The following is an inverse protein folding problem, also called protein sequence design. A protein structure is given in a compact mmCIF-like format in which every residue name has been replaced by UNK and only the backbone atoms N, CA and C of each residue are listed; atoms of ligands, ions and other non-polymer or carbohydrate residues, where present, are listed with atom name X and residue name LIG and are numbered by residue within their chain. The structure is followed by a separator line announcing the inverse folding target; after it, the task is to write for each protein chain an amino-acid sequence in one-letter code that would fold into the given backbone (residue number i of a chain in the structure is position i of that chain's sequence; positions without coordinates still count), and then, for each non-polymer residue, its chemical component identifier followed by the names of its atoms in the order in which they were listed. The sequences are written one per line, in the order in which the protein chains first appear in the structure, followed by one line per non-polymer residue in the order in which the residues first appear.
data_IF_062653894386
#
_entry.id   IF_062653894386
#
_cell.length_a   1.000
_cell.length_b   1.000
_cell.length_c   1.000
_cell.angle_alpha   90.00
_cell.angle_beta   90.00
_cell.angle_gamma   90.00
#
_symmetry.space_group_name_H-M   'P 1'
#
loop_
_entity.id
_entity.type
_entity.pdbx_description
1 polymer ?
#
# COMPACT_ATOMS: atom_id res chain seq x y z
N UNK A 1 28.62 -3.90 19.66
CA UNK A 1 29.29 -2.82 19.36
C UNK A 1 30.41 -2.82 18.91
N UNK A 2 31.39 -2.44 19.19
CA UNK A 2 32.37 -2.12 18.09
C UNK A 2 33.51 -2.91 17.32
N UNK A 3 33.21 -4.15 16.75
CA UNK A 3 33.42 -5.21 15.67
C UNK A 3 32.22 -4.47 14.58
N UNK A 4 31.35 -3.79 14.81
CA UNK A 4 30.22 -3.47 13.30
C UNK A 4 30.91 -2.24 12.58
N UNK A 5 32.06 -1.79 13.26
CA UNK A 5 32.38 -0.29 12.77
C UNK A 5 33.57 -0.50 12.08
N UNK A 6 34.15 -2.22 11.99
CA UNK A 6 35.03 -1.99 11.35
C UNK A 6 34.89 -2.92 9.79
N UNK A 7 33.37 -2.64 9.41
CA UNK A 7 32.88 -2.60 8.29
C UNK A 7 32.25 -1.83 7.06
N UNK A 8 32.74 -2.07 6.11
CA UNK A 8 32.26 -0.94 5.43
C UNK A 8 31.25 -0.65 4.37
N UNK A 9 30.64 -2.32 4.47
CA UNK A 9 28.86 -2.40 4.44
C UNK A 9 27.72 -1.73 5.91
N UNK A 10 28.46 -2.08 7.17
CA UNK A 10 27.72 -2.02 8.36
C UNK A 10 27.02 -0.39 8.35
N UNK A 11 25.52 -0.40 7.96
CA UNK A 11 24.52 0.62 8.50
C UNK A 11 23.09 0.32 9.37
N UNK A 12 22.86 1.18 9.68
CA UNK A 12 21.52 1.68 10.96
C UNK A 12 20.71 -0.01 11.00
N UNK A 13 20.93 -0.53 12.05
CA UNK A 13 20.24 -1.69 11.83
C UNK A 13 20.79 -3.49 11.40
N UNK A 14 22.48 -3.31 11.64
CA UNK A 14 23.05 -4.10 10.66
C UNK A 14 22.21 -5.61 10.85
N UNK A 15 22.43 -6.59 10.31
CA UNK A 15 21.87 -8.08 10.27
C UNK A 15 23.54 -8.54 9.74
N UNK A 16 23.74 -9.92 10.32
CA UNK A 16 24.79 -10.46 10.31
C UNK A 16 25.07 -10.72 8.98
N UNK A 17 23.99 -10.77 8.01
CA UNK A 17 24.61 -11.55 6.66
C UNK A 17 25.17 -10.91 6.04
N UNK A 18 24.61 -8.84 6.27
CA UNK A 18 25.63 -8.03 5.89
C UNK A 18 26.93 -7.96 5.61
N UNK A 19 27.84 -8.48 6.82
CA UNK A 19 29.26 -8.46 6.91
C UNK A 19 29.81 -9.89 6.31
N UNK A 20 28.57 -10.86 6.48
CA UNK A 20 29.43 -12.17 5.50
C UNK A 20 29.42 -11.72 4.10
N UNK A 21 28.84 -10.87 3.56
CA UNK A 21 28.81 -10.74 2.26
C UNK A 21 30.24 -9.95 1.89
N UNK A 22 30.37 -8.36 2.83
CA UNK A 22 32.23 -7.95 2.98
C UNK A 22 33.42 -8.93 3.02
N UNK A 23 33.01 -10.24 4.29
CA UNK A 23 34.07 -10.69 4.63
C UNK A 23 34.34 -11.75 3.45
N UNK A 24 33.61 -12.52 2.22
CA UNK A 24 33.56 -13.81 1.97
C UNK A 24 34.06 -13.11 0.16
N UNK A 25 33.08 -12.08 0.14
CA UNK A 25 33.75 -10.92 -1.03
C UNK A 25 35.61 -10.66 -0.91
N UNK A 26 36.18 -10.11 0.51
CA UNK A 26 37.40 -10.29 0.69
C UNK A 26 38.19 -11.32 0.91
N UNK A 27 37.57 -12.33 0.94
CA UNK A 27 38.39 -14.04 1.09
C UNK A 27 38.49 -14.73 -0.46
N UNK A 28 37.79 -14.06 -1.60
CA UNK A 28 36.95 -14.90 -3.01
C UNK A 28 38.71 -14.71 -3.96
N UNK A 29 38.80 -15.77 -4.00
CA UNK A 29 39.76 -15.65 -5.19
C UNK A 29 39.56 -14.86 -6.73
N UNK A 30 40.37 -14.69 -7.42
CA UNK A 30 40.19 -13.61 -8.82
C UNK A 30 39.30 -14.92 -8.96
N UNK A 31 38.06 -14.11 -10.43
CA UNK A 31 37.23 -15.18 -11.24
C UNK A 31 36.49 -16.11 -10.03
N UNK A 32 36.97 -16.04 -8.53
CA UNK A 32 35.55 -16.41 -7.38
C UNK A 32 34.14 -16.40 -7.47
N UNK A 33 33.37 -17.43 -7.30
CA UNK A 33 32.07 -16.91 -7.58
C UNK A 33 31.48 -17.09 -5.84
N UNK A 34 30.57 -15.92 -5.81
CA UNK A 34 30.03 -16.51 -4.33
C UNK A 34 28.26 -16.78 -4.79
N UNK A 35 27.68 -17.81 -3.70
CA UNK A 35 26.67 -17.66 -3.76
C UNK A 35 25.89 -18.05 -2.68
N UNK A 36 24.73 -16.92 -2.84
CA UNK A 36 24.12 -16.43 -1.20
C UNK A 36 22.54 -16.51 -1.46
N UNK A 37 21.79 -17.51 -0.44
CA UNK A 37 20.06 -17.36 0.07
C UNK A 37 20.45 -16.20 1.47
N UNK A 38 19.82 -15.43 1.18
CA UNK A 38 19.48 -14.33 2.00
C UNK A 38 18.06 -13.48 2.17
N UNK A 39 18.12 -12.62 3.06
CA UNK A 39 16.88 -12.42 3.31
C UNK A 39 16.86 -11.27 2.26
N UNK A 40 15.40 -10.44 1.63
CA UNK A 40 15.47 -10.29 0.34
C UNK A 40 15.44 -8.48 0.68
N UNK A 41 15.23 -8.04 2.05
CA UNK A 41 15.42 -6.82 2.27
C UNK A 41 16.68 -5.85 2.20
N UNK A 42 17.56 -6.30 1.55
CA UNK A 42 19.05 -5.58 1.27
C UNK A 42 18.80 -5.16 -0.33
N UNK A 43 17.98 -5.46 -1.09
CA UNK A 43 17.94 -5.15 -2.43
C UNK A 43 16.79 -3.69 -2.21
N UNK A 44 16.03 -3.45 -1.40
CA UNK A 44 15.24 -2.04 -1.81
C UNK A 44 15.29 -1.38 -0.47
N UNK A 45 16.23 -1.62 1.00
CA UNK A 45 15.92 -0.93 2.36
C UNK A 45 17.17 0.15 1.94
N UNK A 46 16.62 1.21 1.84
CA UNK A 46 17.69 2.61 2.52
C UNK A 46 18.86 2.48 3.18
N UNK A 47 18.81 1.80 4.69
CA UNK A 47 19.75 1.83 5.40
C UNK A 47 21.00 1.26 4.73
N UNK A 48 20.58 0.14 3.84
CA UNK A 48 21.53 -1.48 3.26
C UNK A 48 22.07 -0.91 2.19
N UNK A 49 22.55 0.17 1.37
CA UNK A 49 22.94 0.81 0.64
C UNK A 49 24.28 1.18 0.65
N UNK A 50 25.05 1.13 1.62
CA UNK A 50 26.56 0.32 2.08
C UNK A 50 26.82 -0.96 1.21
N UNK A 51 25.80 -1.75 1.77
CA UNK A 51 26.08 -3.19 0.98
C UNK A 51 25.69 -3.11 -0.25
N UNK A 52 24.90 -2.72 -0.98
CA UNK A 52 24.13 -2.55 -2.36
C UNK A 52 25.53 -1.67 -2.83
N UNK A 53 26.37 -0.75 -2.83
CA UNK A 53 27.35 -0.56 -3.29
C UNK A 53 28.73 -1.23 -3.28
N UNK A 54 28.82 -1.65 -2.02
CA UNK A 54 30.01 -2.72 -2.09
C UNK A 54 29.64 -3.59 -3.21
N UNK A 55 28.94 -4.65 -2.91
CA UNK A 55 28.81 -5.64 -3.59
C UNK A 55 28.91 -5.16 -5.34
N UNK A 56 27.99 -4.32 -5.65
CA UNK A 56 28.74 -3.46 -7.11
C UNK A 56 29.89 -2.78 -7.27
N UNK A 57 30.86 -2.23 -6.15
CA UNK A 57 32.25 -1.93 -6.81
C UNK A 57 33.17 -2.98 -6.40
N UNK A 58 33.04 -4.12 -6.06
CA UNK A 58 33.57 -4.89 -5.56
C UNK A 58 33.49 -6.32 -6.37
N UNK A 59 32.41 -6.37 -6.71
CA UNK A 59 32.26 -7.68 -8.20
C UNK A 59 31.11 -7.68 -9.06
N UNK A 60 30.91 -7.87 -10.12
CA UNK A 60 29.40 -8.39 -10.98
C UNK A 60 28.69 -9.09 -10.41
N UNK A 61 27.38 -8.63 -10.40
CA UNK A 61 26.10 -9.55 -10.04
C UNK A 61 25.82 -10.97 -11.51
N UNK A 62 26.34 -12.20 -11.09
CA UNK A 62 25.89 -12.68 -12.60
C UNK A 62 24.59 -12.92 -12.03
N UNK A 63 24.13 -13.65 -11.13
CA UNK A 63 22.65 -14.02 -11.31
C UNK A 63 22.25 -13.37 -10.46
N UNK A 64 20.50 -12.77 -10.15
CA UNK A 64 19.51 -12.57 -9.08
C UNK A 64 18.02 -13.32 -9.26
N UNK A 65 18.04 -14.11 -8.33
CA UNK A 65 17.04 -14.66 -8.07
C UNK A 65 16.31 -14.82 -6.81
N UNK A 66 14.88 -14.34 -7.58
CA UNK A 66 13.53 -14.06 -6.53
C UNK A 66 13.25 -15.33 -6.59
N UNK A 67 12.79 -15.51 -4.98
CA UNK A 67 11.37 -17.35 -4.75
C UNK A 67 10.20 -16.52 -4.75
N UNK A 68 9.25 -17.20 -5.53
CA UNK A 68 7.89 -17.04 -5.49
C UNK A 68 7.78 -17.87 -4.71
N UNK A 69 8.23 -18.95 -4.28
CA UNK A 69 7.51 -19.93 -2.96
C UNK A 69 8.56 -19.97 -1.49
N UNK A 70 7.97 -20.61 -1.14
CA UNK A 70 8.44 -20.58 0.58
C UNK A 70 10.11 -21.34 0.37
N UNK A 71 11.41 -21.18 0.27
CA UNK A 71 12.42 -21.67 0.31
C UNK A 71 12.54 -22.31 1.71
N UNK A 72 12.46 -21.76 3.24
CA UNK A 72 12.16 -22.31 4.25
C UNK A 72 10.81 -22.31 4.89
N UNK A 73 10.39 -23.47 4.79
CA UNK A 73 8.98 -23.81 5.89
C UNK A 73 9.21 -23.43 7.27
N UNK A 74 9.82 -23.50 8.08
CA UNK A 74 9.23 -22.84 8.82
C UNK A 74 9.84 -21.37 9.47
N UNK A 75 10.15 -20.73 8.57
CA UNK A 75 10.71 -19.11 8.65
C UNK A 75 9.64 -18.43 7.43
N UNK A 76 9.04 -17.71 8.41
CA UNK A 76 8.45 -16.27 7.21
C UNK A 76 8.60 -15.15 7.55
N UNK A 77 9.92 -15.09 6.16
CA UNK A 77 11.15 -15.00 5.52
C UNK A 77 11.17 -14.72 4.40
N UNK A 78 10.65 -13.10 3.86
CA UNK A 78 10.90 -13.54 2.11
C UNK A 78 12.90 -13.06 2.11
N UNK A 79 13.25 -14.23 0.92
CA UNK A 79 14.38 -14.61 0.31
C UNK A 79 14.77 -14.10 -0.93
N UNK A 80 15.91 -13.80 -0.97
CA UNK A 80 16.41 -13.82 -2.21
C UNK A 80 17.69 -14.80 -2.58
N UNK A 81 17.92 -15.26 -3.92
CA UNK A 81 19.56 -16.20 -4.02
C UNK A 81 20.49 -14.80 -4.97
N UNK A 82 21.59 -14.92 -4.69
CA UNK A 82 22.16 -13.91 -5.35
C UNK A 82 23.58 -15.01 -5.45
N UNK A 83 24.24 -14.61 -6.93
CA UNK A 83 24.89 -15.37 -7.41
C UNK A 83 26.06 -14.04 -7.80
N UNK A 84 27.37 -13.72 -7.38
CA UNK A 84 28.21 -12.43 -7.69
C UNK A 84 29.61 -13.54 -7.77
N UNK A 85 30.32 -12.63 -9.53
CA UNK A 85 32.10 -13.20 -10.08
C UNK A 85 33.07 -11.47 -9.59
N UNK A 86 33.66 -12.31 -8.85
CA UNK A 86 35.10 -11.19 -8.94
C UNK A 86 35.80 -11.16 -10.34
N UNK A 87 36.20 -10.07 -10.77
CA UNK A 87 36.99 -9.63 -11.79
C UNK A 87 36.56 -10.10 -12.94
N UNK A 88 35.20 -9.81 -12.86
CA UNK A 88 34.24 -10.69 -14.36
C UNK A 88 33.62 -8.71 -14.61
N UNK A 89 34.18 -8.30 -15.94
CA UNK A 89 33.67 -7.17 -16.00
C UNK A 89 31.74 -7.04 -16.96
N UNK A 90 31.24 -7.11 -16.21
CA UNK A 90 30.07 -6.87 -16.90
C UNK A 90 28.58 -6.51 -16.65
N UNK A 91 28.05 -5.72 -17.03
CA UNK A 91 27.27 -4.58 -17.05
C UNK A 91 25.46 -5.42 -16.83
N UNK A 92 25.35 -7.05 -17.52
CA UNK A 92 24.37 -7.44 -17.71
C UNK A 92 24.52 -8.52 -16.09
N UNK A 93 23.12 -8.83 -15.47
CA UNK A 93 22.97 -9.45 -14.75
C UNK A 93 21.53 -10.26 -15.10
N UNK A 94 21.46 -11.68 -14.80
CA UNK A 94 20.37 -12.15 -15.11
C UNK A 94 19.18 -12.56 -14.05
N UNK A 95 18.36 -12.05 -14.02
CA UNK A 95 16.94 -12.21 -13.05
C UNK A 95 16.21 -13.46 -13.77
N UNK A 96 16.02 -14.18 -12.53
CA UNK A 96 16.03 -15.43 -12.58
C UNK A 96 14.31 -15.32 -11.25
N UNK A 97 13.60 -16.33 -11.56
CA UNK A 97 12.22 -16.90 -10.61
C UNK A 97 12.12 -18.30 -9.87
N UNK A 98 11.59 -18.55 -9.11
CA UNK A 98 11.33 -19.49 -9.19
C UNK A 98 9.96 -20.22 -9.56
N UNK A 99 9.55 -21.36 -9.98
CA UNK A 99 8.45 -21.92 -10.23
C UNK A 99 8.30 -23.34 -10.24
N UNK A 100 7.11 -24.22 -9.85
CA UNK A 100 7.47 -25.25 -8.89
C UNK A 100 8.36 -25.76 -8.59
N UNK A 101 9.28 -25.48 -8.07
CA UNK A 101 10.37 -25.89 -7.42
C UNK A 101 11.90 -25.62 -8.38
N UNK A 102 11.25 -24.96 -9.28
CA UNK A 102 12.61 -24.78 -10.51
C UNK A 102 12.92 -23.44 -10.59
N UNK A 103 14.36 -23.31 -11.14
CA UNK A 103 14.55 -21.87 -11.18
C UNK A 103 14.56 -21.46 -12.55
N UNK A 104 13.55 -20.09 -13.02
CA UNK A 104 13.44 -20.09 -14.47
C UNK A 104 13.87 -19.04 -14.68
N UNK A 105 14.40 -18.42 -16.06
CA UNK A 105 15.18 -16.87 -16.42
C UNK A 105 13.61 -16.94 -16.73
N UNK A 106 13.92 -15.18 -16.18
CA UNK A 106 12.80 -14.21 -16.39
C UNK A 106 13.47 -13.37 -17.73
N UNK A 107 14.12 -12.40 -17.62
CA UNK A 107 15.38 -11.35 -17.91
C UNK A 107 16.64 -11.01 -17.41
N UNK A 108 17.42 -9.90 -18.58
CA UNK A 108 18.38 -9.54 -18.09
C UNK A 108 18.46 -8.38 -17.71
N UNK A 109 18.83 -7.63 -16.47
CA UNK A 109 18.95 -6.42 -16.25
C UNK A 109 20.47 -5.60 -16.27
N UNK A 110 20.19 -4.22 -16.82
CA UNK A 110 21.71 -3.55 -17.18
C UNK A 110 22.13 -3.06 -15.53
N UNK A 111 23.00 -3.45 -14.81
CA UNK A 111 23.35 -3.19 -13.62
C UNK A 111 24.37 -1.65 -13.36
N UNK A 112 24.47 -1.46 -14.27
CA UNK A 112 24.54 0.52 -14.56
C UNK A 112 23.29 0.99 -13.75
N UNK A 113 22.03 0.65 -14.30
CA UNK A 113 20.64 1.42 -14.01
C UNK A 113 20.57 1.12 -12.64
N UNK A 114 21.12 0.09 -12.07
CA UNK A 114 21.78 0.40 -10.23
C UNK A 114 22.32 1.04 -9.60
N UNK A 115 23.57 1.55 -10.67
CA UNK A 115 24.37 2.35 -10.51
C UNK A 115 24.39 3.82 -10.39
N UNK A 116 23.04 4.25 -11.05
CA UNK A 116 22.56 5.34 -11.66
C UNK A 116 21.08 5.72 -10.59
N UNK A 117 20.24 5.03 -10.26
CA UNK A 117 19.40 5.19 -9.55
C UNK A 117 19.47 5.64 -7.84
N UNK A 118 18.41 6.11 -7.57
CA UNK A 118 18.38 7.10 -5.84
C UNK A 118 18.58 5.68 -4.84
N UNK A 119 20.10 5.91 -3.82
CA UNK A 119 19.96 4.53 -2.62
C UNK A 119 20.68 3.66 -3.56
N UNK A 120 21.47 3.08 -5.17
CA UNK A 120 21.44 1.80 -5.82
C UNK A 120 20.26 0.99 -5.65
N UNK A 121 19.49 0.89 -5.88
CA UNK A 121 18.66 0.03 -5.60
C UNK A 121 18.36 -1.23 -6.41
N UNK A 122 18.72 -2.39 -6.03
CA UNK A 122 18.61 -3.50 -7.17
C UNK A 122 17.15 -4.38 -7.91
N UNK A 123 16.59 -3.08 -7.79
CA UNK A 123 15.19 -3.70 -8.65
C UNK A 123 15.41 -4.89 -9.44
N UNK A 124 14.04 -5.39 -9.46
CA UNK A 124 14.55 -6.84 -10.19
C UNK A 124 12.90 -7.05 -11.06
N UNK A 125 12.13 -6.02 -11.72
CA UNK A 125 11.14 -5.92 -12.39
C UNK A 125 11.32 -5.72 -13.99
N UNK A 126 10.88 -6.40 -14.60
CA UNK A 126 10.49 -6.89 -15.97
C UNK A 126 10.40 -5.32 -16.42
N UNK A 127 9.41 -4.70 -15.82
CA UNK A 127 8.66 -3.66 -16.54
C UNK A 127 10.29 -2.27 -16.48
N UNK A 128 10.07 -1.84 -17.93
CA UNK A 128 10.70 -0.47 -18.23
C UNK A 128 10.67 0.58 -17.40
N UNK A 129 11.52 1.60 -16.71
CA UNK A 129 11.65 2.46 -15.70
C UNK A 129 11.33 3.49 -16.58
N UNK A 130 9.42 4.16 -16.37
CA UNK A 130 9.69 5.11 -17.33
C UNK A 130 10.45 6.44 -16.91
N UNK A 131 11.19 7.30 -17.67
CA UNK A 131 11.73 8.85 -17.71
C UNK A 131 11.09 10.09 -17.79
N UNK A 132 9.87 10.08 -16.92
CA UNK A 132 9.14 11.47 -16.74
C UNK A 132 9.82 12.53 -16.55
N UNK A 133 9.61 13.55 -17.80
CA UNK A 133 10.37 14.48 -18.08
C UNK A 133 9.80 16.00 -17.33
N UNK A 134 10.21 17.08 -16.65
CA UNK A 134 9.46 18.53 -16.40
C UNK A 134 9.05 17.97 -14.79
N UNK A 135 9.44 17.31 -14.02
CA UNK A 135 8.62 17.04 -12.83
C UNK A 135 9.59 17.16 -11.26
N UNK A 136 8.82 17.22 -10.50
CA UNK A 136 9.69 17.76 -8.91
C UNK A 136 9.31 16.26 -7.87
N UNK A 137 10.03 16.68 -6.91
CA UNK A 137 10.00 15.45 -6.05
C UNK A 137 8.48 15.88 -5.48
N UNK A 138 7.72 14.82 -4.69
CA UNK A 138 6.51 15.14 -3.36
C UNK A 138 6.85 15.86 -2.69
N UNK A 139 8.23 16.07 -1.85
CA UNK A 139 8.66 16.46 -0.66
C UNK A 139 9.01 17.95 -1.31
N UNK A 140 8.44 18.49 -2.05
CA UNK A 140 8.86 19.58 -2.71
C UNK A 140 7.47 20.72 -2.07
N UNK A 141 5.82 19.87 -2.77
CA UNK A 141 4.93 20.64 -2.45
C UNK A 141 4.55 19.95 -1.31
N UNK A 142 4.76 18.82 -0.12
CA UNK A 142 4.05 18.18 0.98
C UNK A 142 5.53 17.43 1.79
N UNK A 143 4.59 17.41 2.95
CA UNK A 143 5.72 17.22 4.42
C UNK A 143 4.95 15.39 4.00
N UNK A 144 5.88 14.62 4.34
CA UNK A 144 5.44 13.25 5.00
C UNK A 144 5.65 12.91 6.32
N UNK A 145 4.62 12.28 7.27
CA UNK A 145 4.57 12.03 8.96
C UNK A 145 3.71 10.88 9.32
N UNK A 146 4.61 9.92 9.69
CA UNK A 146 3.90 8.93 10.22
C UNK A 146 3.52 9.03 11.18
N UNK A 147 2.21 8.22 11.13
CA UNK A 147 0.97 8.17 12.25
C UNK A 147 1.31 7.61 14.02
N UNK A 148 0.81 8.14 14.37
CA UNK A 148 0.80 7.77 16.21
C UNK A 148 1.00 6.02 16.22
N UNK A 149 1.94 6.12 16.78
CA UNK A 149 2.17 4.99 17.67
C UNK A 149 1.88 5.11 19.18
N UNK A 150 0.92 4.36 19.78
CA UNK A 150 0.63 3.92 21.44
C UNK A 150 1.63 3.27 21.77
N UNK A 151 1.77 3.32 23.15
CA UNK A 151 2.85 2.20 24.29
C UNK A 151 2.01 1.15 24.36
N UNK A 152 0.75 0.66 24.38
CA UNK A 152 -0.49 -0.01 24.34
C UNK A 152 -1.35 0.46 23.30
N UNK A 153 -1.90 0.19 22.59
CA UNK A 153 -2.77 0.16 21.56
C UNK A 153 -4.25 -0.43 22.21
N UNK A 154 -4.63 -1.50 23.06
CA UNK A 154 -5.64 -1.49 23.35
C UNK A 154 -6.22 -1.14 24.92
N UNK A 155 -5.59 -0.31 26.12
CA UNK A 155 -5.73 0.74 26.80
C UNK A 155 -6.15 2.15 26.26
N UNK A 156 -5.39 1.94 25.22
CA UNK A 156 -5.05 3.98 24.45
C UNK A 156 -6.53 3.93 23.38
N UNK A 157 -7.11 3.15 22.90
CA UNK A 157 -8.13 3.17 22.14
C UNK A 157 -9.52 2.68 22.57
N UNK A 158 -10.43 3.71 22.58
CA UNK A 158 -12.42 3.48 22.69
C UNK A 158 -13.09 3.30 21.38
N UNK A 159 -14.17 2.53 21.21
CA UNK A 159 -15.47 2.80 20.40
C UNK A 159 -16.02 4.27 20.62
N UNK A 160 -16.18 5.05 22.25
CA UNK A 160 -16.77 5.76 22.72
C UNK A 160 -15.93 6.78 23.26
N UNK A 161 -16.28 8.32 22.82
CA UNK A 161 -15.62 9.44 23.47
C UNK A 161 -15.49 9.10 25.19
N UNK A 162 -14.78 9.22 25.55
CA UNK A 162 -14.77 9.25 27.22
C UNK A 162 -14.39 10.31 28.09
N UNK A 163 -13.68 11.26 27.00
CA UNK A 163 -13.22 12.48 27.50
C UNK A 163 -13.08 13.61 26.56
N UNK A 164 -12.71 15.10 27.12
CA UNK A 164 -12.37 15.69 26.13
C UNK A 164 -10.44 15.52 25.79
N UNK A 165 -9.73 14.77 26.37
CA UNK A 165 -8.45 14.30 25.58
C UNK A 165 -8.46 13.39 24.68
N UNK A 166 -10.01 12.56 24.81
CA UNK A 166 -10.04 11.77 23.40
C UNK A 166 -10.02 11.91 21.77
N UNK A 167 -9.54 11.79 21.47
CA UNK A 167 -9.38 12.49 19.81
C UNK A 167 -9.97 11.21 18.75
N UNK A 168 -10.32 11.88 18.00
CA UNK A 168 -10.85 10.80 16.42
C UNK A 168 -9.97 10.76 16.03
N UNK A 169 -9.47 8.94 15.60
CA UNK A 169 -8.70 8.27 14.83
C UNK A 169 -8.84 7.34 13.93
N UNK A 170 -8.27 7.31 13.08
CA UNK A 170 -8.12 6.46 11.61
C UNK A 170 -6.90 5.58 11.94
N UNK A 171 -7.53 4.00 11.05
CA UNK A 171 -6.28 3.48 10.68
C UNK A 171 -6.47 3.20 9.16
N UNK A 172 -5.58 2.12 8.32
CA UNK A 172 -5.33 1.83 7.38
C UNK A 172 -6.49 0.78 6.92
N UNK A 173 -7.44 0.35 7.48
CA UNK A 173 -8.59 0.20 7.11
C UNK A 173 -9.99 0.90 6.65
N UNK A 174 -9.54 2.23 6.97
CA UNK A 174 -11.02 3.37 7.60
C UNK A 174 -10.93 4.33 6.54
N UNK A 175 -10.21 3.81 5.55
CA UNK A 175 -10.23 4.40 4.01
C UNK A 175 -9.80 3.72 2.75
N UNK A 176 -10.11 4.09 1.70
CA UNK A 176 -9.80 3.49 0.52
C UNK A 176 -9.36 4.20 -0.75
N UNK A 177 -9.05 3.48 -1.81
CA UNK A 177 -8.81 4.68 -3.00
C UNK A 177 -9.66 6.01 -3.27
N UNK A 178 -9.36 7.22 -2.97
CA UNK A 178 -10.52 8.38 -3.04
C UNK A 178 -11.68 8.33 -2.50
N UNK A 179 -11.61 7.70 -0.95
CA UNK A 179 -12.92 8.08 -0.02
C UNK A 179 -11.94 8.93 0.54
N UNK A 180 -13.32 9.25 0.87
CA UNK A 180 -12.93 10.18 2.76
C UNK A 180 -12.65 8.84 3.60
N UNK A 181 -11.79 9.14 4.38
CA UNK A 181 -11.49 8.64 5.57
C UNK A 181 -12.93 8.83 6.70
N UNK A 182 -12.87 8.14 7.51
CA UNK A 182 -14.25 7.51 8.60
C UNK A 182 -13.61 6.93 9.83
N UNK A 183 -13.36 7.66 11.36
CA UNK A 183 -13.11 7.10 12.23
C UNK A 183 -13.98 6.35 13.17
N UNK A 184 -13.62 5.18 13.16
CA UNK A 184 -14.45 3.87 14.45
C UNK A 184 -14.37 4.42 15.64
N UNK A 185 -12.90 5.30 15.93
CA UNK A 185 -12.54 4.67 17.44
C UNK A 185 -12.06 6.18 18.14
N UNK A 186 -11.44 6.47 18.80
CA UNK A 186 -11.20 7.43 19.46
C UNK A 186 -9.78 7.00 20.00
N UNK A 187 -8.75 8.49 20.49
CA UNK A 187 -7.39 7.89 20.96
C UNK A 187 -7.21 8.93 22.01
N UNK A 188 -6.75 8.21 23.23
CA UNK A 188 -6.68 8.89 24.28
C UNK A 188 -5.27 9.71 24.17
N UNK A 189 -5.45 10.94 23.57
CA UNK A 189 -4.26 11.36 23.40
C UNK A 189 -3.57 12.50 24.60
N UNK A 190 -2.81 11.74 24.80
CA UNK A 190 -2.07 12.42 26.30
C UNK A 190 -0.60 11.86 26.22
N UNK A 191 0.62 12.10 26.81
CA UNK A 191 1.85 11.72 26.45
C UNK A 191 2.19 10.81 26.95
N UNK A 192 1.66 10.21 27.85
CA UNK A 192 2.27 9.20 28.54
C UNK A 192 1.48 7.88 27.61
N UNK A 193 0.54 8.13 26.84
CA UNK A 193 0.08 6.72 25.85
C UNK A 193 0.69 6.92 24.45
N UNK A 194 1.33 8.17 24.39
CA UNK A 194 2.08 8.15 22.99
C UNK A 194 3.54 7.83 23.22
N UNK A 195 3.71 6.79 22.44
CA UNK A 195 5.17 6.44 22.20
C UNK A 195 6.02 6.99 21.17
N UNK A 196 5.40 7.52 20.24
CA UNK A 196 5.79 8.29 18.91
C UNK A 196 5.42 8.54 17.60
N UNK A 197 5.08 9.44 17.22
CA UNK A 197 4.67 10.56 15.83
C UNK A 197 3.43 11.34 16.40
N UNK A 198 2.36 11.00 16.26
CA UNK A 198 1.10 11.96 16.95
C UNK A 198 0.90 13.83 16.96
N UNK A 199 1.81 14.30 16.06
CA UNK A 199 2.15 15.58 16.20
C UNK A 199 0.63 16.65 16.09
N UNK A 200 -0.03 17.25 17.15
CA UNK A 200 -1.55 17.52 16.49
C UNK A 200 -1.74 18.66 15.35
N UNK A 201 -0.53 19.57 14.89
CA UNK A 201 -0.27 20.24 14.25
C UNK A 201 -0.46 19.16 12.40
N UNK A 202 0.17 18.66 12.31
CA UNK A 202 0.01 17.73 11.07
C UNK A 202 -1.25 16.80 10.88
N UNK A 203 -1.96 17.13 11.56
CA UNK A 203 -3.73 16.61 12.00
C UNK A 203 -4.67 17.65 12.16
N UNK A 204 -4.22 19.12 12.49
CA UNK A 204 -4.79 20.12 12.29
C UNK A 204 -5.29 21.21 10.99
N UNK A 205 -5.02 20.41 9.96
CA UNK A 205 -5.60 20.46 8.42
C UNK A 205 -5.99 19.56 7.57
N UNK A 206 -6.27 19.97 6.61
CA UNK A 206 -7.01 18.75 5.49
C UNK A 206 -5.16 18.38 4.71
N UNK A 207 -6.01 16.91 4.97
CA UNK A 207 -4.50 16.00 4.36
C UNK A 207 -4.81 14.71 3.29
N UNK A 208 -3.87 13.87 2.92
CA UNK A 208 -4.22 12.97 2.37
C UNK A 208 -3.28 12.01 3.40
N UNK A 209 -4.23 10.68 3.18
CA UNK A 209 -3.84 9.61 3.86
C UNK A 209 -2.95 8.41 3.71
N UNK A 210 -1.70 7.77 3.26
CA UNK A 210 -1.80 6.75 2.54
C UNK A 210 -1.62 5.05 3.29
N UNK A 211 -2.27 4.52 3.05
CA UNK A 211 -1.89 3.08 3.90
C UNK A 211 -0.50 2.73 3.51
N UNK A 212 0.20 2.39 4.88
CA UNK A 212 1.33 1.96 5.02
C UNK A 212 1.32 0.13 4.12
N UNK A 213 0.64 -0.24 4.59
CA UNK A 213 0.12 -1.85 3.67
C UNK A 213 -0.34 -1.47 2.76
N UNK A 214 0.24 -1.75 1.62
CA UNK A 214 -0.54 -1.77 -0.03
C UNK A 214 0.82 -2.32 -1.32
N UNK A 215 0.91 -2.36 -2.06
CA UNK A 215 1.93 -3.54 -3.16
C UNK A 215 2.12 -1.76 -3.69
N UNK A 216 0.79 -0.92 -4.07
CA UNK A 216 1.39 -0.31 -4.66
C UNK A 216 0.28 1.31 -3.63
N UNK A 217 0.40 2.51 -3.48
CA UNK A 217 -0.14 3.65 -3.10
C UNK A 217 -1.79 3.10 -2.77
N UNK A 218 -2.33 3.78 -1.79
CA UNK A 218 -3.93 3.87 -2.10
C UNK A 218 -3.98 5.17 -0.93
N UNK A 219 -4.91 6.05 -1.41
CA UNK A 219 -5.01 7.61 -0.86
C UNK A 219 -6.16 7.77 -0.42
N UNK A 220 -6.54 8.02 0.68
CA UNK A 220 -7.69 8.44 0.74
C UNK A 220 -7.63 9.98 1.09
N UNK A 221 -8.40 10.79 1.47
CA UNK A 221 -9.07 12.17 2.26
C UNK A 221 -8.92 11.93 3.19
N UNK A 222 -8.44 13.49 4.23
CA UNK A 222 -8.73 13.53 5.48
C UNK A 222 -8.87 14.98 6.07
N UNK A 223 -10.07 15.30 6.53
CA UNK A 223 -10.25 16.53 7.66
C UNK A 223 -9.40 16.65 8.59
N UNK A 224 -8.93 17.82 9.38
CA UNK A 224 -8.66 18.12 10.12
C UNK A 224 -9.45 17.78 11.28
N UNK A 225 -8.77 17.90 12.50
CA UNK A 225 -8.36 17.07 14.09
C UNK A 225 -9.02 15.73 13.88
N UNK A 226 -8.35 14.88 13.28
CA UNK A 226 -8.95 13.48 13.00
C UNK A 226 -7.14 12.73 13.07
N UNK A 227 -6.69 11.86 14.16
CA UNK A 227 -5.86 11.46 13.96
C UNK A 227 -5.38 10.24 13.09
N UNK A 228 -4.12 10.05 12.29
CA UNK A 228 -3.73 8.68 12.06
C UNK A 228 -3.03 7.65 12.61
N UNK A 229 -2.98 6.49 13.01
CA UNK A 229 -2.44 5.83 13.88
C UNK A 229 -1.07 5.52 12.71
N UNK A 230 -0.07 4.94 13.59
CA UNK A 230 0.91 4.51 12.98
C UNK A 230 1.12 2.78 11.48
N UNK A 231 -0.42 2.90 11.13
CA UNK A 231 -0.61 2.21 9.53
C UNK A 231 -0.70 2.76 8.63
N UNK A 232 -0.59 4.51 8.93
CA UNK A 232 -0.51 5.26 7.99
C UNK A 232 0.59 6.55 7.87
N UNK A 233 1.10 6.81 6.93
CA UNK A 233 1.39 7.94 6.49
C UNK A 233 0.14 9.17 6.20
N UNK A 234 0.64 10.29 6.39
CA UNK A 234 -0.19 11.98 6.37
C UNK A 234 0.95 12.40 5.34
N UNK A 235 0.47 12.95 4.76
CA UNK A 235 0.58 14.22 3.23
C UNK A 235 0.29 15.11 3.88
N UNK A 236 0.35 16.26 3.89
CA UNK A 236 -0.03 17.44 3.96
C UNK A 236 0.99 18.57 3.63
N UNK A 237 0.10 19.61 2.79
CA UNK A 237 0.51 20.57 2.12
C UNK A 237 1.70 21.89 2.72
N UNK A 238 3.11 21.95 2.03
CA UNK A 238 3.72 23.03 2.37
C UNK A 238 3.08 24.59 2.42
N UNK A 239 3.77 25.54 3.45
CA UNK A 239 2.89 26.83 2.99
C UNK A 239 2.72 27.67 1.82
N UNK A 240 3.65 27.27 0.91
CA UNK A 240 3.29 27.89 -0.71
C UNK A 240 2.13 26.59 -1.20
N UNK A 241 1.53 26.15 -0.87
CA UNK A 241 0.43 25.10 -1.77
C UNK A 241 -0.76 25.72 -0.83
N UNK A 242 -1.43 25.58 -1.98
CA UNK A 242 -3.33 26.03 -1.19
C UNK A 242 -3.46 24.00 -0.97
N UNK A 243 -4.62 24.46 0.02
CA UNK A 243 -5.26 23.34 0.58
C UNK A 243 -5.70 22.08 -0.46
N UNK A 244 -6.43 23.26 -1.24
CA UNK A 244 -7.64 22.24 -2.20
C UNK A 244 -6.61 21.13 -3.58
N UNK A 245 -5.33 21.47 -3.18
CA UNK A 245 -4.50 20.49 -3.93
C UNK A 245 -4.08 19.27 -2.89
N UNK A 246 -4.62 19.14 -1.69
CA UNK A 246 -4.77 17.90 -1.28
C UNK A 246 -5.60 16.59 -1.73
N UNK A 247 -6.74 17.31 -2.68
CA UNK A 247 -7.62 16.67 -3.18
C UNK A 247 -6.66 15.87 -4.62
N UNK A 248 -5.46 16.94 -5.48
CA UNK A 248 -5.54 16.56 -6.54
C UNK A 248 -4.59 15.87 -6.44
N UNK A 249 -3.67 15.42 -4.80
CA UNK A 249 -2.72 14.92 -4.51
C UNK A 249 -3.32 13.90 -4.24
N UNK A 250 -4.38 13.53 -3.92
CA UNK A 250 -5.06 12.61 -3.38
C UNK A 250 -5.78 11.49 -4.95
N UNK A 251 -5.51 12.18 -5.61
CA UNK A 251 -6.38 11.61 -7.10
C UNK A 251 -5.01 10.94 -8.15
N UNK A 252 -3.81 12.11 -8.08
CA UNK A 252 -2.91 11.32 -8.52
C UNK A 252 -2.44 10.28 -7.56
N UNK A 253 -1.95 10.09 -6.74
CA UNK A 253 -1.23 9.34 -6.28
C UNK A 253 -2.32 7.80 -6.38
N UNK A 254 -3.28 8.14 -6.98
CA UNK A 254 -4.24 6.91 -6.73
C UNK A 254 -4.43 6.68 -8.79
N UNK A 255 -3.45 7.24 -9.22
CA UNK A 255 -3.49 7.06 -10.92
C UNK A 255 -3.05 5.39 -11.06
N UNK A 256 -3.18 4.51 -12.31
CA UNK A 256 -2.54 4.35 -13.05
C UNK A 256 -0.85 3.90 -13.44
N UNK A 257 -0.54 6.02 -13.31
CA UNK A 257 0.44 6.57 -13.60
C UNK A 257 2.01 6.08 -12.23
N UNK A 258 0.99 6.67 -11.59
CA UNK A 258 1.77 6.54 -9.88
C UNK A 258 1.80 4.86 -9.82
N UNK A 259 0.69 3.93 -9.67
CA UNK A 259 1.04 2.82 -9.78
C UNK A 259 1.67 1.74 -10.52
N UNK A 260 2.36 2.70 -11.47
CA UNK A 260 3.10 1.83 -12.39
C UNK A 260 4.48 2.06 -12.23
N UNK A 261 4.59 3.53 -11.74
CA UNK A 261 5.78 4.35 -10.92
C UNK A 261 6.43 3.46 -10.14
N UNK A 262 5.42 3.08 -8.88
CA UNK A 262 5.46 2.19 -7.63
C UNK A 262 5.76 0.95 -7.85
N UNK A 263 5.32 0.25 -9.20
CA UNK A 263 5.55 -1.12 -9.40
C UNK A 263 6.75 -1.11 -9.77
N UNK A 264 7.51 0.08 -10.72
CA UNK A 264 8.53 -0.17 -11.19
C UNK A 264 10.15 0.41 -10.41
N UNK A 265 9.88 1.20 -9.67
CA UNK A 265 10.70 1.89 -8.61
C UNK A 265 10.76 1.60 -7.70
N UNK A 266 9.87 1.11 -6.25
CA UNK A 266 9.38 0.82 -5.20
C UNK A 266 8.73 -0.30 -4.60
N UNK A 267 8.18 -0.96 -5.39
CA UNK A 267 8.28 -2.49 -5.23
C UNK A 267 9.28 -3.09 -4.26
N UNK A 268 8.79 -3.65 -2.92
CA UNK A 268 9.34 -4.54 -2.06
C UNK A 268 8.70 -5.74 -2.40
N UNK A 269 8.14 -6.14 -3.49
CA UNK A 269 8.31 -7.17 -3.96
C UNK A 269 7.38 -8.63 -3.39
N UNK A 270 6.86 -8.33 -2.06
CA UNK A 270 6.35 -9.08 -0.74
C UNK A 270 5.35 -9.82 -1.26
N UNK A 271 4.80 -11.21 -0.97
CA UNK A 271 3.57 -11.78 -1.19
C UNK A 271 2.93 -11.43 -0.14
N UNK A 272 3.44 -10.96 1.37
CA UNK A 272 3.00 -10.53 2.47
C UNK A 272 2.99 -9.15 2.99
N UNK A 273 1.84 -8.18 3.21
CA UNK A 273 2.28 -7.13 3.54
C UNK A 273 3.30 -6.25 3.57
N UNK A 274 2.85 -6.15 1.81
CA UNK A 274 4.19 -4.97 1.12
C UNK A 274 4.00 -4.02 1.78
N UNK A 275 5.50 -3.56 2.12
CA UNK A 275 5.18 -1.61 2.65
C UNK A 275 5.87 -0.62 2.44
N UNK A 276 4.71 0.07 1.79
CA UNK A 276 5.32 1.49 1.76
C UNK A 276 5.85 2.35 2.68
N UNK A 277 7.13 3.23 2.36
CA UNK A 277 7.72 3.44 3.27
C UNK A 277 7.98 4.75 2.97
N UNK A 278 8.25 6.08 4.04
CA UNK A 278 7.64 7.60 4.35
C UNK A 278 8.98 8.18 2.89
N UNK A 279 10.23 7.49 2.77
CA UNK A 279 11.26 7.78 1.72
C UNK A 279 10.78 7.86 0.69
N UNK A 280 10.21 6.75 -0.08
CA UNK A 280 9.54 6.36 -1.25
C UNK A 280 8.30 7.25 -1.48
N UNK A 281 7.61 7.85 -0.48
CA UNK A 281 6.62 8.57 -1.15
C UNK A 281 7.29 10.17 -0.96
N UNK A 282 8.18 10.66 -0.20
CA UNK A 282 8.87 11.62 -0.70
C UNK A 282 9.48 11.96 -1.83
N UNK A 283 9.98 10.88 -2.34
CA UNK A 283 10.60 10.11 -4.03
C UNK A 283 9.56 10.06 -5.00
N UNK A 284 7.92 10.15 -4.86
CA UNK A 284 7.27 10.12 -5.92
C UNK A 284 6.97 11.66 -6.68
N UNK A 285 7.27 11.47 -8.08
CA UNK A 285 7.04 12.41 -9.03
C UNK A 285 5.80 13.04 -9.29
N UNK A 286 5.86 14.94 -8.88
CA UNK A 286 4.61 15.48 -9.44
C UNK A 286 5.11 16.19 -10.27
N UNK A 287 4.18 16.64 -11.08
CA UNK A 287 4.64 17.66 -12.31
C UNK A 287 5.16 19.16 -11.87
N UNK A 288 5.85 19.88 -12.58
CA UNK A 288 5.89 20.74 -12.38
C UNK A 288 4.82 22.41 -12.09
N UNK A 289 3.90 21.87 -12.46
CA UNK A 289 2.93 22.33 -12.73
C UNK A 289 1.33 22.08 -11.60
N UNK A 290 2.18 21.20 -10.65
CA UNK A 290 1.36 21.06 -9.14
C UNK A 290 1.36 22.18 -8.49
N UNK A 291 -0.11 22.45 -8.23
CA UNK A 291 -0.35 23.45 -7.15
C UNK A 291 -0.34 24.63 -7.84
N UNK A 292 -0.54 24.65 -8.97
CA UNK A 292 -1.12 26.01 -10.24
C UNK A 292 -2.47 25.43 -10.42
N UNK A 293 -3.54 26.44 -10.45
CA UNK A 293 -4.88 26.40 -10.30
C UNK A 293 -5.74 25.87 -11.43
N UNK A 294 -5.10 24.33 -10.94
CA UNK A 294 -6.08 23.43 -12.52
C UNK A 294 -7.37 23.53 -11.60
N UNK A 295 -8.70 23.78 -12.54
CA UNK A 295 -9.92 23.26 -12.21
C UNK A 295 -10.83 21.85 -12.13
N UNK A 296 -10.02 21.25 -13.24
CA UNK A 296 -10.28 20.13 -14.06
C UNK A 296 -10.05 18.97 -13.34
N UNK A 297 -8.73 19.17 -12.94
CA UNK A 297 -8.65 17.78 -12.07
C UNK A 297 -9.09 18.22 -10.18
N UNK A 298 -9.41 19.44 -10.24
CA UNK A 298 -9.92 19.28 -9.09
C UNK A 298 -11.19 19.47 -8.99
N UNK A 299 -12.11 19.23 -9.70
CA UNK A 299 -13.20 19.22 -9.84
C UNK A 299 -13.63 17.36 -10.02
N UNK A 300 -12.72 16.80 -10.94
CA UNK A 300 -12.83 14.99 -10.95
C UNK A 300 -12.61 14.64 -9.80
N UNK A 301 -11.63 15.27 -9.32
CA UNK A 301 -11.25 15.42 -7.87
C UNK A 301 -11.90 14.73 -6.50
N UNK A 302 -13.08 16.21 -6.68
CA UNK A 302 -14.24 15.98 -6.07
C UNK A 302 -15.28 15.35 -6.52
N UNK A 303 -15.32 14.85 -7.29
CA UNK A 303 -16.76 13.76 -8.04
C UNK A 303 -16.16 12.44 -8.08
N UNK A 304 -14.60 11.68 -7.99
CA UNK A 304 -14.51 10.63 -7.43
C UNK A 304 -14.75 10.26 -6.37
N UNK A 305 -14.60 11.46 -5.29
CA UNK A 305 -14.46 11.50 -3.92
C UNK A 305 -15.56 10.89 -3.30
N UNK A 306 -17.05 11.83 -4.05
CA UNK A 306 -18.05 12.23 -3.83
C UNK A 306 -19.05 10.61 -3.90
N UNK A 307 -18.69 10.35 -5.30
CA UNK A 307 -19.11 8.72 -6.12
C UNK A 307 -18.37 7.65 -5.02
N UNK A 308 -17.08 8.03 -4.72
CA UNK A 308 -16.55 6.52 -3.67
C UNK A 308 -17.33 6.41 -2.27
N UNK A 309 -17.36 7.95 -1.98
CA UNK A 309 -18.05 8.31 -0.59
C UNK A 309 -19.64 7.66 -0.36
N UNK A 310 -20.73 8.02 -1.62
CA UNK A 310 -21.78 7.69 -2.13
C UNK A 310 -21.67 6.26 -1.83
N UNK A 311 -21.05 5.31 -2.64
CA UNK A 311 -20.83 3.76 -2.63
C UNK A 311 -21.03 3.14 -1.34
N UNK A 312 -19.66 3.58 -0.32
CA UNK A 312 -19.11 3.42 0.70
C UNK A 312 -20.21 3.25 1.46
N UNK A 313 -21.07 4.23 1.38
CA UNK A 313 -22.40 4.55 2.56
C UNK A 313 -23.18 2.96 2.19
N UNK A 314 -23.53 3.54 0.62
CA UNK A 314 -25.12 2.70 0.32
C UNK A 314 -24.49 1.06 0.62
N UNK A 315 -22.99 0.47 0.00
CA UNK A 315 -22.94 -0.66 0.77
C UNK A 315 -22.91 -0.75 2.02
N UNK A 316 -22.44 -0.23 3.06
CA UNK A 316 -22.24 -0.10 4.49
C UNK A 316 -23.80 -0.20 5.17
N UNK A 317 -24.71 1.02 4.48
CA UNK A 317 -26.05 0.78 5.26
C UNK A 317 -26.90 -0.41 5.37
N UNK A 318 -26.60 -1.43 4.16
CA UNK A 318 -27.28 -2.58 3.40
C UNK A 318 -25.99 -3.45 4.81
N UNK A 319 -24.72 -3.44 4.37
CA UNK A 319 -24.31 -4.23 5.57
C UNK A 319 -24.39 -3.99 6.84
N UNK A 320 -24.64 -2.98 7.36
CA UNK A 320 -25.61 -2.88 8.62
C UNK A 320 -26.35 -2.84 8.94
N UNK A 321 -27.55 -3.04 8.35
CA UNK A 321 -28.63 -3.65 7.96
C UNK A 321 -28.78 -4.84 9.04
N UNK A 322 -27.91 -5.56 7.79
CA UNK A 322 -27.62 -7.18 7.65
C UNK A 322 -27.48 -8.05 9.12
N UNK A 323 -25.97 -6.83 9.32
CA UNK A 323 -25.13 -7.16 11.10
C UNK A 323 -26.84 -6.89 12.09
N UNK A 324 -27.47 -6.15 11.94
CA UNK A 324 -28.72 -6.11 13.42
C UNK A 324 -29.43 -7.02 12.68
N UNK A 325 -29.97 -7.46 11.77
CA UNK A 325 -30.87 -8.65 11.57
C UNK A 325 -30.26 -10.04 12.10
N UNK A 326 -28.59 -10.55 12.07
CA UNK A 326 -27.89 -11.52 12.61
C UNK A 326 -27.42 -10.83 14.02
N UNK A 327 -27.70 -10.20 14.37
CA UNK A 327 -27.64 -9.60 16.16
C UNK A 327 -26.22 -10.35 16.55
N UNK A 328 -25.01 -9.66 15.09
CA UNK A 328 -23.75 -10.66 15.22
C UNK A 328 -22.85 -10.12 13.99
N UNK A 329 -21.74 -10.89 14.09
CA UNK A 329 -20.50 -9.77 12.70
C UNK A 329 -21.37 -10.76 11.68
N UNK A 330 -20.94 -10.27 10.55
CA UNK A 330 -21.13 -10.39 9.01
C UNK A 330 -20.07 -11.15 8.43
N UNK A 331 -20.24 -11.83 7.73
CA UNK A 331 -19.16 -12.18 6.82
C UNK A 331 -18.41 -11.08 5.58
N UNK A 332 -17.29 -11.35 5.41
CA UNK A 332 -16.42 -10.27 4.16
C UNK A 332 -17.57 -10.32 2.99
N UNK A 333 -18.35 -11.67 2.26
CA UNK A 333 -19.30 -11.61 1.23
C UNK A 333 -20.85 -11.20 1.22
N UNK A 334 -21.07 -10.71 2.51
CA UNK A 334 -22.15 -10.21 2.81
C UNK A 334 -21.79 -8.39 3.46
N UNK A 335 -20.65 -8.11 3.65
CA UNK A 335 -20.35 -6.68 3.47
C UNK A 335 -20.02 -6.25 2.02
N UNK A 336 -19.52 -7.24 1.44
CA UNK A 336 -19.40 -6.69 -0.47
C UNK A 336 -20.68 -7.64 -1.16
N UNK A 337 -21.89 -7.28 -0.36
CA UNK A 337 -22.64 -7.88 -1.04
C UNK A 337 -23.54 -7.46 -2.44
N UNK A 338 -23.09 -6.48 -2.60
CA UNK A 338 -23.17 -5.61 -4.36
C UNK A 338 -22.53 -6.54 -5.25
N UNK A 339 -21.59 -7.30 -5.25
CA UNK A 339 -20.42 -8.41 -5.81
C UNK A 339 -21.78 -9.86 -6.24
N UNK A 340 -22.40 -9.76 -5.35
CA UNK A 340 -23.51 -11.10 -5.03
C UNK A 340 -24.44 -11.39 -6.41
N UNK A 341 -24.90 -12.79 -6.99
CA UNK A 341 -25.97 -12.98 -7.45
C UNK A 341 -27.28 -12.67 -6.24
N UNK A 342 -28.19 -12.58 -6.35
CA UNK A 342 -29.36 -12.41 -5.13
C UNK A 342 -29.63 -14.18 -4.79
N UNK A 343 -29.27 -15.20 -5.98
CA UNK A 343 -29.12 -16.47 -5.21
C UNK A 343 -27.58 -16.88 -3.94
N UNK A 344 -26.56 -16.33 -4.63
CA UNK A 344 -25.80 -16.58 -3.44
C UNK A 344 -25.50 -15.52 -1.96
N UNK A 345 -26.36 -14.38 -1.92
CA UNK A 345 -26.86 -13.50 -1.10
C UNK A 345 -27.53 -14.18 0.01
N UNK A 346 -28.61 -14.71 -0.19
CA UNK A 346 -29.94 -15.56 -0.17
C UNK A 346 -28.72 -16.78 0.60
N UNK A 347 -28.03 -17.46 -0.38
CA UNK A 347 -27.12 -18.26 0.43
C UNK A 347 -26.44 -18.67 1.62
N UNK A 348 -25.14 -17.17 0.84
CA UNK A 348 -24.27 -16.60 2.24
C UNK A 348 -25.51 -16.12 3.61
N UNK A 349 -26.21 -15.73 3.30
CA UNK A 349 -27.25 -15.18 4.45
C UNK A 349 -27.87 -15.95 5.37
N UNK A 350 -28.19 -16.82 4.56
CA UNK A 350 -28.87 -18.60 5.41
C UNK A 350 -27.64 -19.17 5.90
N UNK A 351 -26.68 -19.31 5.33
CA UNK A 351 -25.63 -19.58 6.11
C UNK A 351 -24.99 -18.76 7.28
N UNK A 352 -24.82 -17.64 7.51
CA UNK A 352 -24.57 -16.92 8.30
C UNK A 352 -25.62 -16.73 9.60
N UNK A 353 -26.88 -16.84 9.36
CA UNK A 353 -27.95 -17.35 9.83
C UNK A 353 -28.21 -18.05 10.68
N UNK A 354 -27.72 -19.95 9.92
CA UNK A 354 -27.45 -21.12 10.73
C UNK A 354 -25.80 -20.71 11.61
N UNK A 355 -25.17 -20.31 11.16
CA UNK A 355 -23.89 -20.23 11.61
C UNK A 355 -24.23 -19.28 13.59
N UNK A 356 -24.34 -18.10 13.25
CA UNK A 356 -25.19 -17.54 14.16
C UNK A 356 -25.78 -18.53 15.38
N UNK A 357 -27.53 -18.95 14.99
CA UNK A 357 -27.84 -19.91 15.65
C UNK A 357 -27.47 -20.90 16.23
N UNK A 358 -26.04 -21.36 16.03
CA UNK A 358 -25.26 -22.64 16.68
C UNK A 358 -24.93 -21.89 17.72
N UNK A 359 -24.26 -20.70 17.62
CA UNK A 359 -23.75 -19.44 19.21
C UNK A 359 -24.87 -19.54 19.61
N UNK A 360 -26.21 -18.66 19.36
CA UNK A 360 -27.06 -18.42 20.46
C UNK A 360 -27.52 -19.65 21.17
N UNK A 361 -28.11 -20.46 20.27
CA UNK A 361 -28.48 -21.94 20.96
C UNK A 361 -27.33 -22.27 22.55
N UNK A 362 -26.02 -22.04 22.24
CA UNK A 362 -25.12 -22.79 22.90
C UNK A 362 -25.07 -21.85 23.94
N UNK A 363 -25.34 -20.79 23.94
CA UNK A 363 -24.98 -19.39 25.09
C UNK A 363 -27.21 -19.26 25.76
N UNK A 364 -28.14 -19.97 25.55
CA UNK A 364 -29.53 -20.05 25.82
C UNK A 364 -30.28 -19.10 25.23
N UNK A 365 -29.73 -18.40 24.73
CA UNK A 365 -30.69 -17.72 23.50
C UNK A 365 -31.60 -17.58 22.23
N UNK A 366 -32.90 -17.88 22.12
CA UNK A 366 -33.67 -18.13 21.23
C UNK A 366 -32.55 -17.73 19.61
N UNK A 367 -33.25 -18.75 18.50
CA UNK A 367 -32.87 -18.87 17.46
C UNK A 367 -33.35 -17.32 16.68
N UNK A 368 -32.32 -16.98 15.91
CA UNK A 368 -33.03 -15.95 14.81
C UNK A 368 -34.01 -17.14 13.71
N UNK A 369 -35.14 -16.84 13.18
CA UNK A 369 -36.04 -17.82 12.39
C UNK A 369 -35.07 -17.82 10.52
N UNK A 370 -35.50 -19.27 10.20
CA UNK A 370 -34.71 -19.66 9.16
C UNK A 370 -35.90 -18.45 8.21
N UNK A 371 -34.91 -18.03 7.22
CA UNK A 371 -35.78 -17.36 5.62
C UNK A 371 -37.12 -18.20 5.07
N UNK A 372 -38.03 -17.59 5.15
CA UNK A 372 -39.88 -18.74 4.55
C UNK A 372 -39.74 -17.76 2.91
N UNK A 373 -40.29 -17.84 2.32
CA UNK A 373 -40.51 -17.95 0.80
C UNK A 373 -40.95 -15.96 0.85
N UNK A 374 -41.24 -15.70 1.91
CA UNK A 374 -42.07 -14.58 2.21
C UNK A 374 -40.52 -13.39 2.76
N UNK A 375 -39.75 -14.55 3.51
CA UNK A 375 -38.40 -13.48 3.47
C UNK A 375 -37.85 -13.23 2.33
N UNK A 376 -37.35 -14.20 1.76
CA UNK A 376 -36.89 -14.38 -0.13
C UNK A 376 -37.70 -13.02 -0.58
N UNK A 377 -38.82 -12.93 -0.82
CA UNK A 377 -39.41 -12.15 -1.30
C UNK A 377 -39.01 -10.41 -1.10
N UNK A 378 -38.99 -10.23 0.21
CA UNK A 378 -38.91 -9.12 0.74
C UNK A 378 -37.15 -8.39 0.63
N UNK A 379 -36.51 -9.67 0.90
CA UNK A 379 -34.92 -9.42 0.62
C UNK A 379 -34.86 -9.09 -0.57
N UNK A 380 -35.44 -9.47 -1.80
CA UNK A 380 -35.35 -9.11 -3.25
C UNK A 380 -35.49 -7.85 -3.41
N UNK A 381 -36.74 -7.40 -3.09
CA UNK A 381 -37.31 -6.12 -3.30
C UNK A 381 -35.96 -5.09 -2.53
N UNK A 382 -35.22 -5.48 -1.43
CA UNK A 382 -34.64 -4.68 -0.59
C UNK A 382 -33.23 -4.68 -1.47
N UNK A 383 -33.00 -5.86 -1.95
CA UNK A 383 -31.10 -6.06 -2.26
C UNK A 383 -30.93 -5.63 -3.79
N UNK A 384 -32.15 -6.06 -4.78
CA UNK A 384 -31.62 -5.80 -6.57
C UNK A 384 -31.82 -3.99 -6.76
N UNK A 385 -32.71 -2.96 -6.25
CA UNK A 385 -32.97 -2.51 -6.48
C UNK A 385 -31.29 -1.22 -5.79
N UNK A 386 -30.98 -1.72 -4.85
CA UNK A 386 -29.64 -1.44 -4.44
C UNK A 386 -28.63 -1.63 -5.13
N UNK A 387 -28.53 -3.10 -5.05
CA UNK A 387 -27.82 -3.50 -6.52
C UNK A 387 -27.53 -2.75 -7.53
N UNK A 388 -28.33 -2.53 -7.79
CA UNK A 388 -28.42 -1.73 -9.36
C UNK A 388 -28.02 -0.36 -8.94
N UNK A 389 -28.12 0.55 -7.96
CA UNK A 389 -27.79 1.44 -7.35
C UNK A 389 -26.28 1.61 -7.33
N UNK A 390 -25.84 0.25 -6.61
CA UNK A 390 -24.52 0.26 -6.77
C UNK A 390 -23.92 0.14 -7.45
N UNK A 391 -23.95 -0.48 -8.65
CA UNK A 391 -23.82 -1.19 -10.12
C UNK A 391 -23.40 -0.04 -10.96
N UNK A 392 -24.40 0.70 -10.75
CA UNK A 392 -24.26 2.73 -11.80
C UNK A 392 -23.41 3.45 -10.80
N UNK A 393 -23.07 3.62 -9.39
CA UNK A 393 -22.14 4.03 -8.67
C UNK A 393 -21.00 3.44 -9.15
N UNK A 394 -20.63 2.24 -9.70
CA UNK A 394 -19.52 2.07 -9.93
C UNK A 394 -18.92 1.86 -11.36
N UNK A 395 -20.12 2.09 -12.54
CA UNK A 395 -19.79 2.30 -13.79
C UNK A 395 -19.95 3.78 -13.79
N UNK A 396 -20.28 5.06 -13.00
CA UNK A 396 -19.85 5.84 -12.95
C UNK A 396 -18.15 6.72 -11.90
N UNK A 397 -17.81 5.79 -11.00
CA UNK A 397 -16.45 5.38 -10.73
C UNK A 397 -15.64 4.94 -11.84
N UNK A 398 -15.84 4.40 -12.41
CA UNK A 398 -14.66 3.89 -13.42
C UNK A 398 -14.64 4.42 -14.69
N UNK A 399 -15.31 5.19 -15.10
CA UNK A 399 -15.48 6.50 -16.39
C UNK A 399 -15.03 7.81 -15.51
N UNK A 400 -15.09 8.15 -14.27
CA UNK A 400 -14.39 9.26 -13.58
C UNK A 400 -12.95 8.63 -13.52
N UNK A 401 -12.90 7.37 -13.17
CA UNK A 401 -11.36 7.24 -13.44
C UNK A 401 -10.43 7.52 -14.23
N UNK A 402 -11.20 6.84 -15.41
CA UNK A 402 -10.53 7.00 -16.85
C UNK A 402 -10.26 8.34 -16.80
N UNK A 403 -11.27 9.29 -16.95
CA UNK A 403 -11.24 10.78 -17.07
C UNK A 403 -10.01 11.19 -16.73
N UNK A 404 -9.64 10.35 -15.59
CA UNK A 404 -8.54 11.11 -13.86
C UNK A 404 -7.53 10.56 -14.71
N UNK A 405 -7.00 9.00 -15.23
CA UNK A 405 -5.81 8.67 -15.63
C UNK A 405 -5.16 9.54 -16.74
N UNK A 406 -6.26 9.52 -17.93
CA UNK A 406 -6.28 10.25 -19.03
C UNK A 406 -5.43 11.48 -19.00
N UNK A 407 -6.08 12.36 -18.14
CA UNK A 407 -5.75 13.70 -17.66
C UNK A 407 -4.05 13.75 -16.49
N UNK A 408 -4.30 13.02 -15.96
CA UNK A 408 -3.02 12.31 -15.51
C UNK A 408 -1.52 12.34 -16.24
N UNK A 409 -2.25 11.32 -17.80
CA UNK A 409 -0.73 11.46 -18.64
C UNK A 409 -0.43 12.73 -19.33
N UNK A 410 -1.49 13.54 -19.91
CA UNK A 410 -1.51 14.55 -20.41
C UNK A 410 -0.67 15.73 -19.20
N UNK A 411 -1.18 15.47 -17.90
CA UNK A 411 -0.03 16.85 -16.70
C UNK A 411 1.09 16.32 -16.84
N UNK A 412 1.63 14.96 -17.01
CA UNK A 412 3.22 14.60 -16.96
C UNK A 412 3.58 14.59 -18.17
N UNK A 413 3.05 14.76 -19.78
CA UNK A 413 3.62 14.77 -20.55
C UNK A 413 3.28 13.63 -21.90
N UNK A 414 3.67 12.60 -20.93
CA UNK A 414 3.00 10.83 -21.74
C UNK A 414 3.05 11.31 -23.18
N UNK A 415 3.46 10.03 -23.84
CA UNK A 415 3.26 9.73 -25.22
C UNK A 415 2.66 8.42 -25.61
N UNK A 416 1.90 8.08 -26.43
CA UNK A 416 0.98 7.21 -26.59
C UNK A 416 1.37 5.68 -26.89
N UNK A 417 3.17 5.88 -26.40
CA UNK A 417 3.98 4.58 -26.41
C UNK A 417 3.96 4.65 -24.78
N UNK A 418 4.01 5.07 -24.11
CA UNK A 418 4.13 5.20 -22.82
C UNK A 418 2.66 5.28 -22.12
N UNK A 419 1.93 5.57 -22.53
CA UNK A 419 0.33 5.42 -21.91
C UNK A 419 0.13 3.72 -22.36
N UNK A 420 0.39 3.30 -23.43
CA UNK A 420 0.57 1.73 -23.77
C UNK A 420 0.84 1.15 -22.66
N UNK A 421 2.35 1.44 -22.57
CA UNK A 421 3.09 0.58 -21.23
C UNK A 421 2.23 0.65 -19.61
N UNK A 422 2.12 1.89 -19.58
CA UNK A 422 0.86 1.84 -18.44
C UNK A 422 -0.49 1.34 -17.77
N UNK A 423 -1.11 1.05 -19.03
CA UNK A 423 -2.05 0.45 -19.51
C UNK A 423 -2.26 -0.63 -19.33
N UNK A 424 -0.85 -1.43 -20.00
CA UNK A 424 -0.57 -2.52 -20.30
C UNK A 424 -0.61 -3.49 -19.03
N UNK A 425 0.17 -2.30 -17.50
CA UNK A 425 0.63 -3.51 -16.16
C UNK A 425 -0.23 -4.07 -15.08
#
# INVERSE_FOLDING_TARGET
MKIYMEFEVASYKVDLYHLFFERLIHLLKTDGILGFITPNTYLTNLYIEPLRKFILDKSSIYKLIRHDESVFPDASVDTATIILRLNHETNLAEINRTLDHQVVFSHQINTQDWRTNTNLIFNTSSEKMLELKGTIPLSDCFESYFGIQAYDKKTSTSEIKTSNHYKPIVNGKDFNKNTQAIHEYWYDYQPQTIKSGGDWNVCNQPRVLIRQIGSVPIAGYCEEGILASNTIYNLYPKKHIDQKSVLQLMTIINSKLIAYLWKTNYSDEKKTFPKIKGYQLKSLPLPKSFGSNDSNLTDLSKKVLRLNNSLLRLVGDLASYIKAVLKGETSSKLQSWHELTFADFLKELTKAIKATNKVRIKEGHSPIPELTKKDEFEWMELFEPKKQEAQKLQAQIKATEKEIDQMVYELYGLSEEEILIVEGS
#
